data_IF_395955478874
#
_entry.id   IF_395955478874
#
_cell.length_a   1.000
_cell.length_b   1.000
_cell.length_c   1.000
_cell.angle_alpha   90.00
_cell.angle_beta   90.00
_cell.angle_gamma   90.00
#
_symmetry.space_group_name_H-M   'P 1'
#
loop_
_entity.id
_entity.type
_entity.pdbx_description
1 polymer ?
#
# COMPACT_ATOMS: atom_id res chain seq x y z
N UNK A 1 37.49 93.73 -24.43
CA UNK A 1 38.27 94.48 -23.42
C UNK A 1 38.09 92.78 -22.63
N UNK A 2 39.43 92.41 -22.63
CA UNK A 2 39.90 91.24 -21.59
C UNK A 2 39.69 90.65 -21.21
N UNK A 3 40.04 89.35 -20.40
CA UNK A 3 41.18 88.92 -20.85
C UNK A 3 41.61 87.05 -20.39
N UNK A 4 42.68 86.57 -21.00
CA UNK A 4 43.38 85.45 -20.80
C UNK A 4 42.93 84.87 -19.78
N UNK A 5 43.26 83.67 -19.06
CA UNK A 5 43.96 82.65 -18.19
C UNK A 5 44.26 81.66 -18.14
N UNK A 6 44.76 80.97 -18.66
CA UNK A 6 45.62 79.67 -18.63
C UNK A 6 45.12 78.95 -17.11
N UNK A 7 44.58 77.47 -17.40
CA UNK A 7 44.63 76.77 -15.97
C UNK A 7 45.44 75.82 -16.62
N UNK A 8 46.29 75.02 -16.32
CA UNK A 8 47.08 73.82 -16.02
C UNK A 8 45.98 72.68 -15.04
N UNK A 9 45.37 71.80 -16.15
CA UNK A 9 45.24 70.74 -15.91
C UNK A 9 45.83 69.30 -15.33
N UNK A 10 46.16 69.21 -13.70
CA UNK A 10 46.79 68.16 -13.32
C UNK A 10 46.01 66.93 -13.95
N UNK A 11 46.75 65.96 -14.31
CA UNK A 11 45.71 64.73 -14.48
C UNK A 11 46.58 63.93 -13.36
N UNK A 12 45.57 63.08 -12.74
CA UNK A 12 45.96 62.71 -11.17
C UNK A 12 45.31 61.25 -12.05
N UNK A 13 46.40 60.54 -12.41
CA UNK A 13 45.93 58.55 -12.65
C UNK A 13 45.44 57.78 -11.47
N UNK A 14 44.61 57.88 -11.16
CA UNK A 14 43.76 56.89 -10.33
C UNK A 14 43.78 55.78 -10.80
N UNK A 15 44.90 55.00 -10.34
CA UNK A 15 45.02 53.33 -10.45
C UNK A 15 43.87 52.87 -9.51
N UNK A 16 42.71 52.45 -9.92
CA UNK A 16 41.47 51.43 -9.90
C UNK A 16 42.33 50.00 -9.49
N UNK A 17 42.25 49.51 -8.30
CA UNK A 17 42.85 47.94 -8.60
C UNK A 17 41.81 47.30 -8.96
N UNK A 18 41.53 45.97 -9.93
CA UNK A 18 40.83 45.19 -10.67
C UNK A 18 40.94 44.43 -9.37
N UNK A 19 40.11 44.50 -8.88
CA UNK A 19 39.17 43.51 -7.80
C UNK A 19 38.54 42.32 -8.52
N UNK A 20 38.98 41.30 -8.57
CA UNK A 20 38.12 40.20 -9.26
C UNK A 20 37.24 39.94 -9.32
N UNK A 21 36.51 39.96 -10.20
CA UNK A 21 34.88 39.21 -10.26
C UNK A 21 35.69 37.89 -10.03
N UNK A 22 35.35 37.65 -9.14
CA UNK A 22 34.20 36.22 -8.78
C UNK A 22 33.36 35.75 -10.04
N UNK A 23 33.71 34.37 -10.64
CA UNK A 23 32.56 34.50 -11.21
C UNK A 23 32.13 33.95 -10.63
N UNK A 24 30.51 34.57 -10.89
CA UNK A 24 29.36 34.12 -10.37
C UNK A 24 29.16 33.09 -11.27
N UNK A 25 28.96 31.89 -10.73
CA UNK A 25 29.10 30.55 -11.59
C UNK A 25 27.13 30.75 -11.84
N UNK A 26 26.92 30.70 -12.60
CA UNK A 26 25.95 30.68 -12.74
C UNK A 26 24.49 29.45 -12.78
N UNK A 27 23.60 30.10 -11.88
CA UNK A 27 22.79 29.24 -11.21
C UNK A 27 22.42 27.94 -12.00
N UNK A 28 23.11 26.79 -11.88
CA UNK A 28 22.97 25.33 -12.41
C UNK A 28 21.19 25.42 -12.42
N UNK A 29 20.91 25.17 -14.02
CA UNK A 29 19.09 24.50 -13.63
C UNK A 29 19.07 23.54 -12.70
N UNK A 30 17.92 23.24 -11.83
CA UNK A 30 17.45 22.29 -11.10
C UNK A 30 17.26 21.08 -11.85
N UNK A 31 17.71 19.99 -10.87
CA UNK A 31 17.56 18.31 -11.23
C UNK A 31 16.07 18.43 -11.07
N UNK A 32 15.17 18.19 -12.24
CA UNK A 32 13.64 17.82 -12.21
C UNK A 32 13.68 16.45 -12.04
N UNK A 33 13.23 16.07 -11.25
CA UNK A 33 12.93 14.33 -11.05
C UNK A 33 11.22 14.09 -11.23
N UNK A 34 10.54 13.59 -12.10
CA UNK A 34 8.84 12.83 -11.71
C UNK A 34 8.82 11.93 -11.10
N UNK A 35 7.77 11.67 -10.42
CA UNK A 35 7.21 10.64 -8.91
C UNK A 35 6.49 9.83 -9.06
N UNK A 36 5.89 8.94 -9.19
CA UNK A 36 4.52 8.32 -8.86
C UNK A 36 4.62 7.39 -7.89
N UNK A 37 3.70 7.79 -6.95
CA UNK A 37 3.25 7.24 -5.72
C UNK A 37 1.52 7.16 -5.47
N UNK A 38 1.47 5.87 -4.54
CA UNK A 38 -0.19 5.18 -4.09
C UNK A 38 -0.33 5.98 -2.82
N UNK A 39 0.49 6.85 -2.14
CA UNK A 39 0.31 7.07 -0.71
C UNK A 39 -0.75 8.69 -1.10
N UNK A 40 -1.51 7.94 -0.62
CA UNK A 40 -2.75 8.85 -1.22
C UNK A 40 -3.22 9.95 -2.58
N UNK A 41 -4.61 9.53 -2.53
CA UNK A 41 -4.69 10.67 -4.30
C UNK A 41 -5.36 11.84 -4.02
N UNK A 42 -4.97 12.41 -3.18
CA UNK A 42 -5.16 13.65 -2.33
C UNK A 42 -4.34 14.46 -2.77
N UNK A 43 -4.41 16.06 -3.34
CA UNK A 43 -3.31 17.09 -3.46
C UNK A 43 -2.27 17.04 -2.30
N UNK A 44 -3.33 16.86 -0.74
CA UNK A 44 -2.65 16.87 0.29
C UNK A 44 -2.31 15.29 0.92
N UNK A 45 -1.83 14.93 0.24
CA UNK A 45 -1.43 13.24 0.45
C UNK A 45 -0.29 13.74 1.90
N UNK A 46 0.24 12.13 2.04
CA UNK A 46 1.19 12.26 3.84
C UNK A 46 2.55 12.27 2.46
N UNK A 47 2.66 12.18 1.14
CA UNK A 47 3.87 11.73 0.60
C UNK A 47 3.78 12.90 -0.06
N UNK A 48 2.33 13.80 -0.62
CA UNK A 48 3.06 15.04 -0.93
C UNK A 48 3.47 16.03 -0.39
N UNK A 49 3.15 16.20 0.98
CA UNK A 49 3.69 16.80 2.18
C UNK A 49 5.06 16.56 2.30
N UNK A 50 5.58 15.35 2.04
CA UNK A 50 7.12 15.10 2.43
C UNK A 50 7.94 15.40 1.24
N UNK A 51 7.52 14.98 0.23
CA UNK A 51 7.98 15.88 -1.31
C UNK A 51 7.95 17.16 -1.10
N UNK A 52 7.13 18.06 -0.69
CA UNK A 52 6.96 19.67 -0.54
C UNK A 52 8.04 19.64 0.60
N UNK A 53 7.99 19.28 1.40
CA UNK A 53 9.22 19.68 2.58
C UNK A 53 10.72 18.91 2.44
N UNK A 54 10.76 18.32 1.50
CA UNK A 54 12.31 17.78 0.81
C UNK A 54 12.50 19.01 -0.48
N UNK A 55 11.54 19.46 -1.05
CA UNK A 55 11.69 20.67 -2.16
C UNK A 55 11.87 21.79 -1.39
N UNK A 56 11.80 22.31 -0.47
CA UNK A 56 11.72 23.38 0.43
C UNK A 56 12.64 23.33 1.09
N UNK A 57 13.83 22.37 1.40
CA UNK A 57 14.75 22.16 2.38
C UNK A 57 15.72 21.43 1.42
N UNK A 58 16.11 20.09 1.83
CA UNK A 58 17.40 19.44 0.94
C UNK A 58 17.35 19.60 -0.44
N UNK A 59 16.09 19.69 -1.30
CA UNK A 59 16.00 19.43 -2.61
C UNK A 59 16.29 21.05 -3.08
N UNK A 60 16.01 22.26 -2.20
CA UNK A 60 16.69 23.47 -2.54
C UNK A 60 17.79 23.82 -2.25
N UNK A 61 18.31 23.00 -1.51
CA UNK A 61 19.91 23.11 -0.86
C UNK A 61 20.59 22.41 -2.26
N UNK A 62 20.31 21.61 -2.54
CA UNK A 62 21.29 20.58 -3.57
C UNK A 62 20.46 20.75 -5.01
N UNK A 63 19.23 21.99 -5.16
CA UNK A 63 19.23 22.13 -6.73
C UNK A 63 18.62 21.03 -6.98
N UNK A 64 17.76 20.16 -6.18
CA UNK A 64 16.43 19.24 -6.83
C UNK A 64 15.24 19.47 -6.86
N UNK A 65 14.09 19.63 -7.27
CA UNK A 65 13.15 19.49 -7.71
C UNK A 65 12.35 18.03 -7.80
N UNK A 66 11.43 17.57 -7.30
CA UNK A 66 10.57 16.40 -7.53
C UNK A 66 9.27 17.05 -7.54
N UNK A 67 8.62 16.62 -8.37
CA UNK A 67 7.37 16.67 -9.04
C UNK A 67 6.83 15.27 -9.29
N UNK A 68 5.65 15.38 -8.28
CA UNK A 68 4.66 14.54 -8.00
C UNK A 68 3.44 13.80 -8.65
N UNK A 69 3.47 12.94 -9.20
CA UNK A 69 1.95 12.33 -9.63
C UNK A 69 1.18 11.38 -8.76
N UNK A 70 0.14 10.94 -8.18
CA UNK A 70 -0.45 10.34 -7.33
C UNK A 70 -1.10 9.63 -8.34
N UNK A 71 -0.89 8.18 -8.40
CA UNK A 71 -1.87 7.21 -9.09
C UNK A 71 -2.97 6.19 -8.15
N UNK A 72 -4.41 5.85 -8.17
CA UNK A 72 -5.16 5.70 -7.59
C UNK A 72 -4.80 4.32 -6.68
N UNK A 73 -3.93 3.33 -7.18
CA UNK A 73 -3.56 2.19 -6.51
C UNK A 73 -2.25 1.26 -7.34
N UNK A 74 -1.70 0.59 -7.02
CA UNK A 74 -0.45 -0.25 -6.89
C UNK A 74 -0.26 -0.98 -8.38
N UNK A 75 -1.98 -1.33 -8.33
CA UNK A 75 -1.78 -1.82 -9.85
C UNK A 75 -2.37 -0.83 -11.12
N UNK A 76 -2.17 0.26 -10.53
CA UNK A 76 -3.01 1.57 -11.67
C UNK A 76 -0.98 1.73 -12.27
N UNK A 77 -0.58 2.22 -11.63
CA UNK A 77 1.53 2.56 -11.03
C UNK A 77 1.72 0.96 -12.17
N UNK A 78 1.80 -0.04 -11.45
CA UNK A 78 1.95 -1.56 -12.31
C UNK A 78 1.94 -1.69 -13.82
N UNK A 79 0.63 -1.45 -14.09
CA UNK A 79 -0.07 -1.53 -15.77
C UNK A 79 0.37 -0.15 -16.53
N UNK A 80 0.83 1.05 -15.91
CA UNK A 80 1.24 2.13 -16.49
C UNK A 80 2.96 2.07 -16.86
N UNK A 81 3.32 1.67 -15.47
CA UNK A 81 4.83 1.13 -16.03
C UNK A 81 4.85 0.20 -16.89
N UNK A 82 4.30 -1.14 -17.05
CA UNK A 82 4.74 -2.05 -18.17
C UNK A 82 3.68 -1.57 -19.37
N UNK A 83 3.37 -0.66 -19.02
CA UNK A 83 2.89 -0.40 -20.38
C UNK A 83 3.64 0.59 -21.32
N UNK A 84 4.51 1.74 -20.55
CA UNK A 84 5.79 2.65 -20.54
C UNK A 84 6.79 1.60 -21.21
N UNK A 85 7.06 0.95 -20.36
CA UNK A 85 8.47 0.01 -20.41
C UNK A 85 8.08 -0.57 -22.07
N UNK A 86 7.12 -1.29 -21.96
CA UNK A 86 6.79 -2.41 -23.11
C UNK A 86 6.44 -1.18 -24.83
N UNK A 87 6.23 0.28 -24.36
CA UNK A 87 6.42 1.30 -25.80
C UNK A 87 4.95 0.69 -26.27
N UNK A 88 3.95 0.53 -25.53
CA UNK A 88 2.35 0.79 -25.84
C UNK A 88 1.92 1.69 -26.67
N UNK A 89 1.38 1.43 -27.38
CA UNK A 89 -0.06 2.48 -28.24
C UNK A 89 -0.18 3.52 -26.95
N UNK A 90 -0.25 4.67 -26.88
CA UNK A 90 -0.83 5.60 -26.16
C UNK A 90 -0.05 5.75 -24.39
N UNK A 91 0.69 4.96 -24.19
CA UNK A 91 1.63 5.18 -22.90
C UNK A 91 1.89 6.30 -22.44
N UNK A 92 2.53 6.46 -21.42
CA UNK A 92 3.14 7.81 -20.69
C UNK A 92 4.74 7.60 -20.92
N UNK A 93 5.48 8.93 -20.64
CA UNK A 93 6.65 8.69 -20.32
C UNK A 93 6.98 7.81 -18.93
N UNK A 94 8.04 6.93 -19.18
CA UNK A 94 8.72 6.56 -17.49
C UNK A 94 8.69 7.43 -16.74
N UNK A 95 8.31 7.26 -15.47
CA UNK A 95 8.48 8.20 -14.24
C UNK A 95 10.03 8.56 -13.91
N UNK A 96 10.91 9.12 -12.84
CA UNK A 96 12.42 8.83 -12.95
C UNK A 96 12.21 8.06 -11.50
N UNK A 97 11.22 8.26 -10.99
CA UNK A 97 10.98 7.80 -9.26
C UNK A 97 9.77 7.03 -9.29
N UNK A 98 9.50 5.92 -8.93
CA UNK A 98 7.83 5.44 -8.59
C UNK A 98 8.06 4.28 -7.43
N UNK A 99 6.62 4.14 -6.71
CA UNK A 99 6.32 3.12 -5.63
C UNK A 99 5.46 1.77 -6.51
N UNK A 100 6.23 0.54 -6.08
CA UNK A 100 5.84 -0.36 -6.41
C UNK A 100 5.86 -1.73 -5.56
N UNK A 101 5.21 -3.02 -5.59
CA UNK A 101 5.21 -4.05 -5.46
C UNK A 101 6.19 -4.71 -6.44
N UNK A 102 7.23 -5.81 -5.78
CA UNK A 102 7.86 -6.49 -6.72
C UNK A 102 7.90 -7.18 -8.11
N UNK A 103 6.49 -7.90 -7.99
CA UNK A 103 5.89 -7.42 -9.58
C UNK A 103 5.85 -7.17 -10.58
N UNK A 104 6.39 -5.44 -10.48
CA UNK A 104 6.62 -4.78 -11.25
C UNK A 104 8.00 -4.61 -12.11
N UNK A 105 9.16 -4.65 -11.00
CA UNK A 105 10.34 -5.01 -11.90
C UNK A 105 11.05 -6.20 -12.15
N UNK A 106 10.04 -7.08 -11.78
CA UNK A 106 9.93 -8.89 -12.71
C UNK A 106 9.33 -8.67 -14.52
N UNK A 107 8.22 -7.59 -14.34
CA UNK A 107 7.54 -7.66 -15.76
C UNK A 107 8.16 -6.97 -16.11
N UNK A 108 8.51 -5.40 -16.11
CA UNK A 108 9.82 -4.77 -16.83
C UNK A 108 11.15 -4.78 -16.77
N UNK A 109 11.51 -5.84 -16.23
CA UNK A 109 13.42 -6.08 -16.46
C UNK A 109 13.11 -4.99 -15.56
N UNK A 110 14.11 -6.34 -14.00
CA UNK A 110 15.19 -5.60 -13.30
C UNK A 110 16.30 -4.28 -13.81
N UNK A 111 17.19 -4.72 -14.85
CA UNK A 111 17.86 -4.63 -15.00
C UNK A 111 17.77 -3.16 -15.93
N UNK A 112 16.74 -2.22 -15.79
CA UNK A 112 16.17 -0.55 -16.49
C UNK A 112 16.41 -0.14 -14.93
N UNK A 113 16.18 -0.72 -13.85
CA UNK A 113 16.65 -0.03 -12.81
C UNK A 113 17.50 -0.23 -11.74
N UNK A 114 17.70 1.32 -11.06
CA UNK A 114 18.93 1.38 -10.22
C UNK A 114 19.05 0.40 -9.44
N UNK A 115 20.39 0.03 -8.85
CA UNK A 115 20.42 -0.96 -7.59
C UNK A 115 21.21 -0.29 -6.68
N UNK A 116 20.40 -0.07 -5.77
CA UNK A 116 20.69 0.61 -4.14
C UNK A 116 21.56 0.09 -3.56
N UNK A 117 22.05 -1.22 -4.21
CA UNK A 117 23.29 -1.91 -3.90
C UNK A 117 24.62 -0.71 -3.79
N UNK A 118 24.50 0.28 -4.93
CA UNK A 118 25.73 0.67 -5.79
C UNK A 118 25.48 2.09 -4.85
N UNK A 119 24.70 2.27 -3.98
CA UNK A 119 24.92 3.50 -3.52
C UNK A 119 23.99 3.97 -2.08
N UNK A 120 23.48 2.82 -1.37
CA UNK A 120 23.96 2.81 -0.08
C UNK A 120 25.06 1.18 -0.09
N UNK A 121 25.65 1.66 1.33
CA UNK A 121 26.65 1.18 1.92
C UNK A 121 26.10 -0.32 2.66
N UNK A 122 26.69 -1.36 2.74
CA UNK A 122 26.16 -2.42 3.52
C UNK A 122 26.18 -1.90 5.08
N UNK A 123 26.68 -0.40 5.64
CA UNK A 123 26.28 -0.46 7.18
C UNK A 123 24.88 0.44 6.74
N UNK A 124 24.72 1.42 5.42
CA UNK A 124 23.72 1.85 5.74
C UNK A 124 22.01 0.99 5.40
N UNK A 125 22.59 -0.23 4.72
CA UNK A 125 21.50 -1.27 4.27
C UNK A 125 21.13 -1.74 5.64
N UNK A 126 22.01 -2.54 6.69
CA UNK A 126 21.63 -3.06 7.98
C UNK A 126 21.33 -2.13 8.75
N UNK A 127 21.07 -1.33 9.02
CA UNK A 127 20.10 -0.48 9.60
C UNK A 127 18.48 -0.38 9.43
N UNK A 128 18.15 -0.78 7.75
CA UNK A 128 17.03 -1.10 7.37
C UNK A 128 16.47 -2.35 8.36
N UNK A 129 15.20 -2.70 8.22
CA UNK A 129 14.65 -4.03 8.87
C UNK A 129 14.76 -5.14 7.78
N UNK A 130 15.37 -6.15 7.78
CA UNK A 130 16.35 -7.11 7.17
C UNK A 130 15.41 -8.03 6.06
N UNK A 131 13.84 -8.04 6.69
CA UNK A 131 12.86 -8.91 5.61
C UNK A 131 11.98 -7.49 5.14
N UNK A 132 12.22 -6.51 5.07
CA UNK A 132 12.03 -5.49 4.19
C UNK A 132 12.82 -5.50 3.24
N UNK A 133 14.08 -5.24 3.30
CA UNK A 133 15.06 -5.38 2.28
C UNK A 133 15.18 -6.51 1.14
N UNK A 134 14.73 -7.63 1.69
CA UNK A 134 14.39 -8.64 1.22
C UNK A 134 13.69 -8.92 0.14
N UNK A 135 12.30 -8.06 0.30
CA UNK A 135 11.45 -7.98 -0.88
C UNK A 135 11.91 -7.07 -1.82
N UNK A 136 12.55 -6.31 -1.55
CA UNK A 136 13.36 -5.27 -2.76
C UNK A 136 14.40 -5.97 -3.60
N UNK A 137 14.79 -6.95 -3.04
CA UNK A 137 15.51 -7.87 -3.54
C UNK A 137 14.88 -9.09 -4.99
N UNK A 138 15.68 -8.98 -6.41
CA UNK A 138 14.92 -9.22 -7.30
C UNK A 138 15.86 -9.50 -8.40
N UNK A 139 16.45 -10.86 -8.03
CA UNK A 139 17.21 -11.84 -8.71
C UNK A 139 19.07 -11.41 -8.38
N UNK A 140 19.24 -10.94 -7.05
CA UNK A 140 20.50 -10.53 -6.97
C UNK A 140 20.56 -9.51 -7.26
N UNK A 141 19.42 -8.45 -7.04
CA UNK A 141 19.84 -7.02 -7.72
C UNK A 141 18.54 -5.89 -6.48
N UNK A 142 18.97 -5.39 -5.53
CA UNK A 142 18.20 -4.48 -4.78
C UNK A 142 17.27 -3.49 -5.62
N UNK A 143 16.81 -3.82 -6.34
CA UNK A 143 15.83 -2.50 -6.84
C UNK A 143 14.92 -1.74 -6.68
N UNK A 144 14.31 -2.43 -4.94
CA UNK A 144 12.97 -1.32 -4.73
C UNK A 144 13.61 -1.56 -2.97
N UNK A 145 14.01 0.01 -2.53
CA UNK A 145 14.64 0.41 -1.09
C UNK A 145 13.01 0.38 -0.25
N UNK A 146 12.93 -0.53 1.23
CA UNK A 146 11.64 0.27 1.65
C UNK A 146 11.74 1.71 2.15
N UNK A 147 10.70 1.96 1.48
CA UNK A 147 10.10 3.26 2.06
C UNK A 147 9.07 3.34 3.49
N UNK A 148 8.19 2.27 3.26
CA UNK A 148 6.85 2.44 4.30
C UNK A 148 6.24 0.45 3.92
N UNK A 149 6.09 0.23 5.02
CA UNK A 149 5.51 -1.22 5.32
C UNK A 149 4.31 -0.72 6.46
N UNK A 150 3.70 -1.60 5.39
CA UNK A 150 1.82 -2.48 5.81
C UNK A 150 1.91 -3.68 6.37
N UNK A 151 0.72 -4.30 7.26
CA UNK A 151 0.33 -5.21 7.47
C UNK A 151 -1.65 -4.88 7.10
N UNK A 152 -1.99 -6.45 6.96
CA UNK A 152 -3.62 -6.66 7.08
C UNK A 152 -4.15 -6.24 8.76
N UNK A 153 -5.52 -5.47 8.60
CA UNK A 153 -6.01 -4.99 9.64
C UNK A 153 -7.80 -5.34 9.85
N UNK A 154 -8.58 -5.98 10.23
CA UNK A 154 -9.86 -5.93 10.33
C UNK A 154 -10.57 -4.63 10.56
N UNK A 155 -11.06 -3.31 9.65
CA UNK A 155 -11.46 -2.32 9.88
C UNK A 155 -12.92 -2.42 9.60
N UNK A 156 -13.67 -1.41 10.82
CA UNK A 156 -15.62 -2.37 11.26
C UNK A 156 -15.42 -0.83 11.46
N UNK A 157 -17.11 -0.78 10.96
CA UNK A 157 -18.19 0.19 10.96
C UNK A 157 -18.59 0.34 12.12
N UNK A 158 -18.05 0.48 13.24
CA UNK A 158 -18.27 0.66 14.72
C UNK A 158 -19.84 0.93 15.34
N UNK A 159 -20.05 2.48 14.19
CA UNK A 159 -21.41 3.08 14.45
C UNK A 159 -22.70 1.87 14.40
N UNK A 160 -22.82 1.05 13.04
CA UNK A 160 -23.94 -0.05 12.85
C UNK A 160 -22.82 -1.28 13.80
N UNK A 161 -22.11 -1.89 13.79
CA UNK A 161 -21.65 -2.70 14.49
C UNK A 161 -22.29 -2.82 15.96
N UNK A 162 -22.19 -1.92 16.77
CA UNK A 162 -22.07 -1.82 18.09
C UNK A 162 -24.43 -1.76 18.07
N UNK A 163 -24.62 -1.48 17.15
CA UNK A 163 -26.34 -2.06 17.40
C UNK A 163 -26.37 -3.22 17.22
N UNK A 164 -25.83 -3.49 16.16
CA UNK A 164 -26.16 -5.01 15.33
C UNK A 164 -25.67 -5.85 16.74
N UNK A 165 -24.33 -5.48 17.64
CA UNK A 165 -23.87 -6.31 18.88
C UNK A 165 -25.27 -6.36 19.90
N UNK A 166 -25.57 -5.24 20.21
CA UNK A 166 -26.77 -4.90 21.11
C UNK A 166 -27.97 -5.95 20.80
N UNK A 167 -28.43 -6.13 19.51
CA UNK A 167 -29.56 -6.79 19.19
C UNK A 167 -29.16 -7.83 19.52
N UNK A 168 -27.69 -8.96 18.97
CA UNK A 168 -27.93 -10.06 18.74
C UNK A 168 -26.80 -10.79 19.54
N UNK A 169 -26.04 -9.96 20.28
CA UNK A 169 -25.11 -10.68 21.08
C UNK A 169 -23.77 -10.81 20.76
N UNK A 170 -23.47 -10.23 19.41
CA UNK A 170 -22.66 -10.77 18.59
C UNK A 170 -21.39 -9.83 19.21
N UNK A 171 -20.23 -9.98 19.90
CA UNK A 171 -19.06 -9.71 20.12
C UNK A 171 -18.12 -8.81 18.62
N UNK A 172 -17.27 -8.22 19.37
CA UNK A 172 -16.10 -7.73 18.65
C UNK A 172 -14.49 -9.27 19.03
N UNK A 173 -14.83 -9.63 19.95
CA UNK A 173 -13.77 -10.54 20.06
C UNK A 173 -14.26 -11.86 19.17
N UNK A 174 -15.38 -12.23 18.73
CA UNK A 174 -16.22 -12.87 18.33
C UNK A 174 -15.57 -13.14 16.67
N UNK A 175 -14.73 -11.97 16.09
CA UNK A 175 -14.37 -11.23 15.27
C UNK A 175 -12.87 -11.60 14.42
N UNK A 176 -12.07 -12.21 16.18
CA UNK A 176 -11.02 -12.72 16.09
C UNK A 176 -10.44 -13.45 15.14
N UNK A 177 -11.45 -14.76 14.49
CA UNK A 177 -11.20 -16.31 13.91
C UNK A 177 -12.40 -16.10 12.84
N UNK A 178 -11.84 -16.49 11.52
CA UNK A 178 -12.96 -17.06 10.48
C UNK A 178 -13.83 -17.79 10.73
N UNK A 179 -14.09 -18.44 11.61
CA UNK A 179 -15.06 -19.18 12.14
C UNK A 179 -16.01 -18.30 12.84
N UNK A 180 -15.51 -17.25 13.35
CA UNK A 180 -16.49 -16.34 14.48
C UNK A 180 -16.70 -15.32 13.07
N UNK A 181 -16.02 -14.71 12.27
CA UNK A 181 -16.44 -14.29 11.22
C UNK A 181 -18.07 -14.54 10.62
N UNK A 182 -17.64 -15.58 9.61
CA UNK A 182 -18.34 -16.26 9.20
C UNK A 182 -19.64 -16.52 10.09
N UNK A 183 -20.00 -16.91 11.65
CA UNK A 183 -20.98 -16.94 12.11
C UNK A 183 -21.82 -15.60 12.48
N UNK A 184 -21.02 -14.44 12.31
CA UNK A 184 -21.24 -13.03 12.78
C UNK A 184 -21.74 -12.30 11.36
N UNK A 185 -21.12 -13.43 9.92
CA UNK A 185 -21.92 -12.91 8.67
C UNK A 185 -22.98 -13.27 8.37
N UNK A 186 -23.33 -14.61 8.75
CA UNK A 186 -24.55 -15.26 8.73
C UNK A 186 -26.16 -14.61 9.72
N UNK A 187 -25.43 -14.19 10.85
CA UNK A 187 -26.42 -13.46 11.24
C UNK A 187 -26.39 -11.91 11.29
N UNK A 188 -25.67 -11.02 10.78
CA UNK A 188 -25.70 -10.04 10.20
C UNK A 188 -26.57 -9.92 8.93
N UNK A 189 -26.30 -10.68 8.12
CA UNK A 189 -27.20 -10.92 6.91
C UNK A 189 -28.61 -10.90 6.95
N UNK A 190 -29.23 -11.80 8.32
CA UNK A 190 -30.55 -11.76 8.76
C UNK A 190 -31.19 -10.74 9.36
N UNK A 191 -30.18 -10.25 10.13
CA UNK A 191 -30.29 -8.93 11.15
C UNK A 191 -30.45 -7.56 10.03
N UNK A 192 -29.71 -7.52 9.28
CA UNK A 192 -29.59 -6.14 8.15
C UNK A 192 -30.28 -6.22 6.84
N UNK A 193 -31.66 -7.18 6.86
CA UNK A 193 -32.35 -7.26 5.78
C UNK A 193 -31.74 -7.72 4.38
N UNK A 194 -30.33 -8.54 4.41
CA UNK A 194 -29.52 -9.05 3.59
C UNK A 194 -28.33 -7.97 2.98
N UNK A 195 -28.04 -7.35 4.08
CA UNK A 195 -26.50 -6.25 3.22
C UNK A 195 -25.48 -7.62 4.13
N UNK A 196 -24.00 -7.51 3.10
CA UNK A 196 -23.13 -8.31 3.37
C UNK A 196 -22.50 -7.88 4.87
N UNK A 197 -21.54 -8.94 5.13
CA UNK A 197 -20.72 -8.70 6.85
C UNK A 197 -19.61 -8.24 6.40
N UNK A 198 -19.05 -8.55 5.39
CA UNK A 198 -17.54 -8.42 5.04
C UNK A 198 -16.80 -8.35 3.67
N UNK A 199 -15.83 -7.96 3.36
CA UNK A 199 -14.87 -7.83 2.26
C UNK A 199 -14.07 -8.32 2.40
N UNK A 200 -12.68 -8.75 1.68
CA UNK A 200 -11.45 -8.94 2.17
C UNK A 200 -11.06 -8.03 0.70
N UNK A 201 -10.03 -7.08 -0.08
CA UNK A 201 -9.78 -6.58 -0.38
C UNK A 201 -8.94 -7.20 -1.71
N UNK A 202 -8.07 -8.85 -1.63
CA UNK A 202 -7.84 -9.61 -2.55
C UNK A 202 -7.93 -10.85 -2.20
N UNK A 203 -8.58 -11.59 -3.04
CA UNK A 203 -9.25 -12.75 -2.62
C UNK A 203 -8.11 -14.09 -3.22
N UNK A 204 -6.99 -14.21 -3.69
CA UNK A 204 -5.84 -14.38 -3.86
C UNK A 204 -4.57 -14.71 -2.21
N UNK A 205 -4.87 -13.34 -2.06
CA UNK A 205 -4.51 -13.15 -0.34
C UNK A 205 -5.26 -13.82 0.32
N UNK A 206 -6.30 -13.82 0.41
CA UNK A 206 -6.93 -14.78 0.95
C UNK A 206 -6.85 -16.12 1.38
N UNK A 207 -6.67 -16.55 0.08
CA UNK A 207 -6.73 -18.02 -0.27
C UNK A 207 -5.42 -18.58 0.15
N UNK A 208 -4.29 -17.57 -0.52
CA UNK A 208 -3.00 -17.93 0.35
C UNK A 208 -2.57 -17.92 1.47
N UNK A 209 -2.80 -16.84 2.38
CA UNK A 209 -2.46 -17.14 3.50
C UNK A 209 -2.98 -17.65 4.55
N UNK A 210 -4.25 -18.12 4.34
CA UNK A 210 -5.01 -19.05 4.98
C UNK A 210 -4.60 -20.38 4.92
N UNK A 211 -4.57 -20.82 3.84
CA UNK A 211 -4.16 -21.80 3.06
C UNK A 211 -2.42 -22.32 3.92
N UNK A 212 -1.92 -21.52 3.64
CA UNK A 212 -0.18 -21.36 4.29
C UNK A 212 -0.68 -21.69 6.15
N UNK A 213 -1.66 -20.60 6.38
CA UNK A 213 -1.45 -20.30 8.25
C UNK A 213 -1.81 -21.91 8.54
N UNK A 214 -2.40 -22.78 8.14
CA UNK A 214 -3.12 -23.99 7.95
C UNK A 214 -2.34 -25.40 7.44
N UNK A 215 -1.06 -25.19 6.95
CA UNK A 215 -0.02 -25.81 6.72
C UNK A 215 -0.03 -26.18 4.97
N UNK A 216 -1.34 -25.53 3.98
CA UNK A 216 -1.00 -26.19 3.22
C UNK A 216 0.20 -25.25 1.74
N UNK A 217 -0.39 -25.96 0.73
CA UNK A 217 0.64 -25.45 -0.59
C UNK A 217 -0.47 -24.69 -1.56
N UNK A 218 -0.22 -23.17 -1.25
CA UNK A 218 -1.02 -22.46 -1.96
C UNK A 218 -0.74 -22.13 -3.55
N UNK A 219 0.44 -22.46 -3.57
CA UNK A 219 1.04 -22.72 -5.01
C UNK A 219 2.31 -23.30 -5.78
N UNK A 220 2.43 -23.96 -6.74
CA UNK A 220 3.27 -24.86 -7.00
C UNK A 220 4.04 -24.44 -8.09
N UNK A 221 5.22 -24.84 -8.57
CA UNK A 221 5.27 -23.98 -9.80
C UNK A 221 5.09 -22.94 -10.30
N UNK A 222 4.80 -21.52 -9.84
CA UNK A 222 4.11 -20.43 -10.39
C UNK A 222 3.05 -20.86 -10.37
N UNK A 223 1.48 -21.52 -10.20
CA UNK A 223 0.71 -21.74 -10.70
C UNK A 223 -0.08 -21.78 -9.61
N UNK A 224 -1.62 -21.50 -8.78
CA UNK A 224 -2.41 -21.77 -7.99
C UNK A 224 -2.38 -23.31 -7.70
N UNK A 225 -1.84 -23.87 -6.32
CA UNK A 225 -2.12 -25.36 -6.47
C UNK A 225 -4.16 -26.06 -5.90
N UNK A 226 -5.05 -25.94 -7.23
CA UNK A 226 -6.04 -26.61 -6.81
C UNK A 226 -6.37 -27.76 -6.64
N UNK A 227 -5.26 -28.70 -6.24
CA UNK A 227 -5.26 -29.78 -5.88
C UNK A 227 -5.35 -29.94 -4.19
N UNK A 228 -4.81 -28.82 -3.45
CA UNK A 228 -4.18 -29.06 -2.12
C UNK A 228 -5.50 -28.75 -1.68
N UNK A 229 -5.57 -29.94 -0.57
CA UNK A 229 -7.05 -30.18 0.02
C UNK A 229 -7.22 -29.21 1.22
N UNK A 230 -6.08 -28.31 1.76
CA UNK A 230 -6.09 -26.75 2.76
C UNK A 230 -6.83 -26.09 1.70
N UNK A 231 -6.24 -25.82 0.99
CA UNK A 231 -6.60 -24.95 0.31
C UNK A 231 -7.99 -25.01 -0.34
N UNK A 232 -8.33 -26.31 -0.98
CA UNK A 232 -9.62 -26.33 -1.02
C UNK A 232 -10.78 -26.39 -0.01
N UNK A 233 -10.57 -26.54 1.45
CA UNK A 233 -11.07 -26.59 2.75
C UNK A 233 -11.66 -24.66 3.14
N UNK A 234 -10.29 -24.47 3.04
CA UNK A 234 -10.18 -22.52 3.21
C UNK A 234 -11.09 -22.28 2.30
N UNK A 235 -11.30 -22.20 1.15
CA UNK A 235 -12.28 -21.74 0.18
C UNK A 235 -13.40 -22.48 0.19
N UNK A 236 -13.77 -23.35 0.66
CA UNK A 236 -14.93 -24.00 0.91
C UNK A 236 -15.53 -23.19 1.90
N UNK A 237 -14.67 -22.93 2.92
CA UNK A 237 -16.09 -22.07 4.10
C UNK A 237 -15.92 -20.45 4.01
N UNK A 238 -15.17 -20.48 3.07
CA UNK A 238 -15.29 -18.93 2.39
C UNK A 238 -16.61 -18.65 1.57
N UNK A 239 -16.62 -19.74 0.24
CA UNK A 239 -18.10 -20.31 -0.18
C UNK A 239 -19.07 -20.38 0.39
N UNK A 240 -19.53 -21.31 1.24
CA UNK A 240 -20.54 -21.23 2.21
C UNK A 240 -20.87 -19.67 3.46
N UNK A 241 -20.15 -18.82 3.21
CA UNK A 241 -20.19 -17.01 3.64
C UNK A 241 -20.74 -16.94 2.83
N UNK A 242 -20.23 -16.49 1.29
CA UNK A 242 -20.60 -16.37 0.47
C UNK A 242 -22.11 -16.32 -0.39
N UNK A 243 -22.48 -17.77 0.08
CA UNK A 243 -23.36 -18.18 -0.36
C UNK A 243 -24.87 -17.97 -0.22
N UNK A 244 -24.52 -17.97 1.50
CA UNK A 244 -25.37 -17.18 2.66
C UNK A 244 -25.55 -15.31 2.70
N UNK A 245 -25.03 -15.11 1.87
CA UNK A 245 -24.99 -14.01 1.81
C UNK A 245 -24.08 -12.68 2.46
N UNK A 246 -22.75 -13.25 3.19
CA UNK A 246 -22.38 -12.69 4.33
C UNK A 246 -20.79 -12.22 3.23
N UNK A 247 -20.30 -12.37 2.30
CA UNK A 247 -19.30 -11.76 2.18
C UNK A 247 -20.02 -10.95 0.42
N UNK A 248 -18.55 -9.77 0.57
CA UNK A 248 -19.28 -8.27 -0.14
C UNK A 248 -18.70 -8.78 -1.55
N UNK A 249 -19.85 -9.20 -2.66
CA UNK A 249 -19.23 -9.60 -3.70
C UNK A 249 -19.06 -8.04 -4.90
N UNK A 250 -18.62 -7.14 -4.87
CA UNK A 250 -18.10 -6.04 -5.52
C UNK A 250 -16.37 -5.65 -5.71
N UNK A 251 -16.60 -5.00 -7.25
CA UNK A 251 -15.23 -4.70 -7.37
C UNK A 251 -14.62 -3.80 -6.34
N UNK A 252 -12.95 -3.43 -6.17
CA UNK A 252 -12.85 -2.52 -5.11
C UNK A 252 -12.23 -2.78 -3.98
N UNK A 253 -12.15 -1.58 -3.62
CA UNK A 253 -11.16 -1.69 -2.11
C UNK A 253 -12.64 -1.93 -1.28
N UNK A 254 -12.25 -2.95 -0.18
CA UNK A 254 -13.71 -3.04 1.49
C UNK A 254 -13.89 -1.48 1.90
N UNK A 255 -12.58 -0.43 1.97
CA UNK A 255 -13.00 1.06 2.18
C UNK A 255 -13.75 1.22 1.29
N UNK A 256 -14.46 1.54 0.23
CA UNK A 256 -15.15 2.09 -0.67
C UNK A 256 -16.23 1.20 -0.39
N UNK A 257 -16.79 0.10 -0.38
CA UNK A 257 -17.54 -0.29 -0.18
C UNK A 257 -18.47 -0.33 1.12
N UNK A 258 -17.51 0.22 2.15
CA UNK A 258 -17.31 0.33 3.69
C UNK A 258 -17.86 1.91 3.38
N UNK A 259 -17.24 2.92 3.00
CA UNK A 259 -17.71 3.81 2.65
C UNK A 259 -19.14 4.43 2.23
N UNK A 260 -19.72 3.38 1.53
CA UNK A 260 -21.49 3.85 0.40
C UNK A 260 -21.99 2.63 1.22
N UNK A 261 -21.86 2.22 2.26
CA UNK A 261 -22.29 1.10 3.48
C UNK A 261 -22.96 -0.10 2.66
N UNK A 262 -22.30 -0.42 1.83
CA UNK A 262 -22.23 -1.96 1.19
C UNK A 262 -22.13 -3.30 2.18
N UNK A 263 -20.99 -2.75 2.75
CA UNK A 263 -20.43 -3.77 3.67
C UNK A 263 -20.46 -3.11 4.94
N UNK A 264 -20.16 -3.94 6.01
CA UNK A 264 -20.19 -3.73 7.53
C UNK A 264 -18.59 -3.11 7.83
N UNK A 265 -17.82 -4.16 7.22
CA UNK A 265 -16.08 -4.66 7.71
C UNK A 265 -15.63 -4.99 6.64
N UNK A 266 -13.78 -4.40 6.45
CA UNK A 266 -13.10 -4.81 5.47
C UNK A 266 -12.06 -5.47 6.60
N UNK A 267 -11.41 -6.94 5.52
CA UNK A 267 -9.78 -6.93 5.71
C UNK A 267 -8.95 -6.54 4.96
N UNK A 268 -8.27 -5.93 5.26
CA UNK A 268 -7.33 -4.64 3.83
C UNK A 268 -6.24 -4.19 5.06
N UNK A 269 -5.01 -3.34 3.78
CA UNK A 269 -4.16 -2.61 4.35
C UNK A 269 -4.55 -1.87 5.63
N UNK A 270 -3.10 -2.18 6.41
CA UNK A 270 -3.36 -0.74 7.45
C UNK A 270 -3.44 0.62 7.03
N UNK A 271 -2.78 1.20 5.90
CA UNK A 271 -2.69 1.91 4.83
C UNK A 271 -4.03 2.70 4.75
N UNK A 272 -5.04 1.68 4.73
CA UNK A 272 -6.63 2.01 4.02
C UNK A 272 -6.96 3.04 5.16
N UNK A 273 -6.52 3.13 6.06
CA UNK A 273 -6.35 4.49 7.40
C UNK A 273 -6.77 5.68 6.34
N UNK A 274 -6.35 6.16 5.45
CA UNK A 274 -5.82 7.24 5.10
C UNK A 274 -6.96 7.40 3.61
N UNK A 275 -8.26 6.43 3.85
CA UNK A 275 -8.86 6.62 2.94
C UNK A 275 -10.59 6.49 3.50
N UNK A 276 -10.33 6.38 4.46
CA UNK A 276 -11.52 6.46 5.66
C UNK A 276 -12.18 8.21 5.41
N UNK A 277 -13.60 8.60 5.18
CA UNK A 277 -13.77 9.66 5.96
C UNK A 277 -14.28 9.35 7.11
N UNK A 278 -15.16 10.45 8.01
CA UNK A 278 -16.03 10.83 8.63
C UNK A 278 -17.66 10.29 8.80
N UNK A 279 -17.52 10.06 7.45
CA UNK A 279 -19.28 9.53 7.28
C UNK A 279 -19.75 8.71 6.05
N UNK A 280 -20.53 7.63 6.13
CA UNK A 280 -21.12 6.61 5.43
C UNK A 280 -22.15 7.63 4.68
N UNK A 281 -21.51 7.35 3.32
CA UNK A 281 -23.10 7.86 2.42
C UNK A 281 -23.91 6.95 1.56
N UNK A 282 -24.89 6.48 2.31
CA UNK A 282 -25.60 5.43 1.33
C UNK A 282 -25.77 5.45 -0.12
N UNK A 283 -26.68 5.02 -0.98
CA UNK A 283 -27.07 4.71 -2.70
C UNK A 283 -28.18 5.90 -2.43
N UNK A 284 -28.77 6.04 -1.07
CA UNK A 284 -29.93 7.55 -1.10
C UNK A 284 -29.91 8.28 -0.62
N UNK A 285 -28.29 8.76 -0.57
CA UNK A 285 -27.91 9.94 -0.29
C UNK A 285 -28.15 10.24 1.60
N UNK A 286 -28.39 9.51 2.26
CA UNK A 286 -28.38 9.41 3.63
C UNK A 286 -26.85 9.35 4.04
N UNK A 287 -26.36 10.00 5.16
CA UNK A 287 -25.49 9.78 5.60
C UNK A 287 -25.25 9.81 7.05
N UNK A 288 -24.42 8.65 7.64
CA UNK A 288 -24.72 8.42 8.90
C UNK A 288 -22.87 9.23 9.24
N UNK A 289 -22.54 9.04 10.71
CA UNK A 289 -20.94 9.02 11.30
C UNK A 289 -20.93 7.76 11.08
N UNK A 290 -19.70 7.96 11.16
CA UNK A 290 -18.33 6.49 11.19
C UNK A 290 -17.46 6.84 11.42
N UNK A 291 -17.29 5.97 12.76
CA UNK A 291 -17.01 5.44 13.82
C UNK A 291 -16.34 4.33 13.58
N UNK A 292 -14.69 4.23 13.56
CA UNK A 292 -14.13 2.93 13.17
C UNK A 292 -13.45 2.22 14.63
N UNK A 293 -13.68 1.18 14.21
CA UNK A 293 -12.73 -0.05 15.23
C UNK A 293 -12.23 -0.81 14.62
N UNK A 294 -10.84 -1.22 14.32
CA UNK A 294 -9.97 -1.37 14.16
C UNK A 294 -9.47 -2.72 15.13
N UNK A 295 -9.39 -3.74 14.42
CA UNK A 295 -8.91 -5.07 14.96
C UNK A 295 -7.77 -5.73 14.25
N UNK A 296 -7.07 -6.81 14.92
CA UNK A 296 -5.71 -7.65 13.93
C UNK A 296 -6.58 -8.90 12.91
N UNK A 297 -5.98 -8.56 12.06
CA UNK A 297 -6.62 -9.95 11.09
C UNK A 297 -7.75 -11.08 11.78
N UNK A 298 -8.50 -11.38 11.39
CA UNK A 298 -8.73 -13.22 11.56
C UNK A 298 -8.22 -13.43 11.23
N UNK A 299 -7.66 -14.86 11.91
CA UNK A 299 -7.28 -16.36 11.88
C UNK A 299 -8.36 -17.81 12.04
N UNK A 300 -7.79 -18.50 11.20
CA UNK A 300 -8.52 -19.94 11.50
C UNK A 300 -8.30 -20.76 12.78
N UNK A 301 -8.46 -20.85 13.83
CA UNK A 301 -8.58 -21.44 15.30
C UNK A 301 -7.27 -22.50 14.92
N UNK A 302 -7.31 -23.59 13.85
CA UNK A 302 -5.77 -24.27 14.03
C UNK A 302 -5.02 -23.89 13.16
N UNK A 303 -5.22 -22.97 13.18
CA UNK A 303 -3.97 -22.39 11.87
C UNK A 303 -2.66 -21.21 12.64
N UNK A 304 -1.99 -21.21 11.67
CA UNK A 304 -0.68 -20.38 12.52
C UNK A 304 -1.67 -18.80 12.72
N UNK A 305 -0.98 -17.43 13.27
CA UNK A 305 -1.30 -16.13 13.56
C UNK A 305 -0.49 -15.51 12.10
N UNK A 306 -1.05 -15.70 10.88
CA UNK A 306 -0.50 -15.18 9.57
C UNK A 306 -0.88 -13.76 9.32
N UNK A 307 -0.25 -13.11 9.37
CA UNK A 307 -0.01 -11.63 8.50
C UNK A 307 0.62 -11.13 7.20
N UNK A 308 -0.43 -10.07 6.16
CA UNK A 308 0.85 -9.80 5.37
C UNK A 308 2.29 -9.00 5.44
N UNK A 309 3.22 -9.05 5.22
CA UNK A 309 4.16 -7.80 4.98
C UNK A 309 3.58 -7.55 3.56
N UNK A 310 3.14 -6.12 3.81
CA UNK A 310 2.63 -5.51 2.53
C UNK A 310 3.78 -4.24 2.66
N UNK A 311 3.04 -3.17 1.72
CA UNK A 311 4.27 -1.65 1.46
C UNK A 311 4.65 -2.22 0.14
N UNK A 312 4.71 -1.16 -0.90
CA UNK A 312 5.96 -0.45 -1.73
C UNK A 312 6.77 -0.47 -1.38
N UNK A 313 7.94 -0.70 -2.14
CA UNK A 313 9.16 -0.41 -2.15
C UNK A 313 9.32 0.83 -3.33
N UNK A 314 10.61 2.00 -3.40
CA UNK A 314 10.83 2.53 -3.77
C UNK A 314 11.91 2.24 -5.03
N UNK A 315 11.20 2.20 -6.46
CA UNK A 315 12.27 2.60 -7.55
C UNK A 315 12.65 3.25 -8.57
N UNK A 316 13.74 3.07 -9.01
CA UNK A 316 14.26 4.56 -9.72
C UNK A 316 15.09 3.82 -11.26
N UNK A 317 13.95 4.62 -12.05
CA UNK A 317 14.51 4.14 -13.35
C UNK A 317 16.14 5.05 -13.83
N UNK A 318 17.27 3.76 -14.01
CA UNK A 318 18.18 4.40 -14.85
C UNK A 318 18.10 5.36 -15.92
N UNK A 319 18.71 6.50 -15.46
CA UNK A 319 18.89 7.53 -16.57
C UNK A 319 20.20 8.16 -16.26
N UNK A 320 20.01 9.22 -16.45
CA UNK A 320 21.08 10.17 -16.13
C UNK A 320 22.29 10.05 -15.20
N UNK A 321 23.34 10.93 -14.69
CA UNK A 321 24.05 10.37 -13.27
C UNK A 321 23.13 11.22 -12.02
N UNK A 322 22.78 12.53 -13.15
CA UNK A 322 22.56 13.71 -12.27
C UNK A 322 21.05 13.22 -11.18
N UNK A 323 20.15 12.55 -12.34
CA UNK A 323 18.64 12.03 -11.96
C UNK A 323 18.75 11.37 -10.63
N UNK A 324 19.83 10.33 -11.18
CA UNK A 324 20.09 8.75 -9.83
C UNK A 324 20.84 9.62 -9.10
N UNK A 325 22.04 10.68 -8.65
CA UNK A 325 22.12 10.87 -7.61
C UNK A 325 21.27 11.33 -6.93
N UNK A 326 20.39 12.74 -7.86
CA UNK A 326 18.89 13.03 -7.08
C UNK A 326 18.11 12.39 -6.34
N UNK A 327 17.67 11.48 -6.95
CA UNK A 327 16.30 9.98 -6.39
C UNK A 327 17.11 9.61 -5.49
N UNK A 328 18.73 9.50 -4.76
CA UNK A 328 19.23 8.63 -4.17
C UNK A 328 19.60 9.98 -2.82
N UNK A 329 19.13 10.65 -3.15
CA UNK A 329 19.75 12.04 -2.29
C UNK A 329 18.19 12.15 -1.37
N UNK A 330 17.07 11.83 -2.35
CA UNK A 330 15.46 11.51 -1.62
C UNK A 330 15.46 10.28 -1.31
N UNK A 331 15.51 9.75 -1.30
CA UNK A 331 15.61 8.08 -0.61
C UNK A 331 16.37 8.54 0.87
N UNK A 332 17.72 8.45 0.79
CA UNK A 332 18.55 8.67 1.91
C UNK A 332 17.79 9.97 3.24
N UNK A 333 16.69 10.81 2.79
CA UNK A 333 16.48 11.79 3.27
C UNK A 333 14.80 11.15 3.92
N UNK A 334 14.40 11.01 2.76
CA UNK A 334 12.86 10.03 3.01
C UNK A 334 12.65 9.29 4.28
N UNK A 335 14.12 8.14 4.32
CA UNK A 335 14.14 7.24 5.21
C UNK A 335 15.07 7.63 6.69
N UNK A 336 15.46 8.52 6.87
CA UNK A 336 16.13 9.27 7.74
C UNK A 336 14.84 9.27 9.00
N UNK A 337 15.74 8.74 10.02
CA UNK A 337 14.59 8.07 11.49
C UNK A 337 13.08 9.43 11.50
N UNK A 338 13.50 10.32 11.16
CA UNK A 338 12.52 11.44 11.80
C UNK A 338 11.71 11.31 10.59
N UNK A 339 12.23 11.94 9.36
CA UNK A 339 11.34 12.02 8.30
C UNK A 339 10.46 10.62 8.28
N UNK A 340 10.90 9.64 8.19
CA UNK A 340 10.20 8.23 8.24
C UNK A 340 9.30 7.86 9.13
N UNK A 341 9.81 8.02 10.51
CA UNK A 341 8.81 8.38 11.61
C UNK A 341 7.59 9.16 11.13
N UNK A 342 7.87 10.52 10.98
CA UNK A 342 6.62 11.25 10.33
C UNK A 342 5.92 10.80 9.41
N UNK A 343 6.40 10.48 8.04
CA UNK A 343 5.50 10.00 7.36
C UNK A 343 4.85 8.46 7.76
N UNK A 344 5.50 7.90 8.23
CA UNK A 344 4.52 6.59 8.99
C UNK A 344 3.31 6.70 10.04
N UNK A 345 3.61 8.61 10.93
CA UNK A 345 2.45 8.13 11.42
C UNK A 345 1.54 9.31 11.06
N UNK A 346 1.48 9.67 10.27
CA UNK A 346 0.70 10.41 9.18
C UNK A 346 -0.27 9.79 8.33
N UNK A 347 0.60 8.38 7.40
CA UNK A 347 0.06 7.22 6.62
C UNK A 347 -0.41 6.07 7.33
N UNK A 348 -0.43 5.55 8.60
CA UNK A 348 -0.55 4.48 8.89
C UNK A 348 0.12 3.21 8.06
N UNK A 349 1.07 3.57 7.75
CA UNK A 349 2.62 2.88 7.73
C UNK A 349 3.61 2.37 8.53
N UNK A 350 4.32 1.61 8.42
CA UNK A 350 5.30 1.42 9.33
C UNK A 350 7.23 1.98 8.96
N UNK A 351 7.83 2.54 10.04
CA UNK A 351 8.81 3.23 9.35
C UNK A 351 9.84 1.60 9.42
N UNK A 352 10.87 1.67 8.40
CA UNK A 352 11.67 0.90 7.88
C UNK A 352 12.74 0.78 8.10
N UNK A 353 13.42 1.84 9.06
CA UNK A 353 15.11 1.45 9.64
C UNK A 353 14.78 0.97 11.10
N UNK A 354 15.19 -0.37 11.28
CA UNK A 354 15.05 -0.88 13.14
C UNK A 354 15.06 -0.01 14.42
N UNK A 355 15.60 1.18 14.10
CA UNK A 355 15.50 2.14 15.37
C UNK A 355 13.88 2.65 15.56
N UNK A 356 14.06 3.08 14.31
CA UNK A 356 12.89 3.83 14.23
C UNK A 356 11.74 2.97 13.80
N UNK A 357 11.77 1.80 13.24
CA UNK A 357 10.26 0.94 13.65
C UNK A 357 10.10 0.19 14.78
N UNK A 358 11.05 0.29 15.59
CA UNK A 358 11.06 0.05 17.47
C UNK A 358 10.50 1.22 18.18
N UNK A 359 10.86 2.19 17.93
CA UNK A 359 10.53 3.35 18.64
C UNK A 359 9.55 3.45 18.19
N UNK A 360 8.40 3.79 17.18
CA UNK A 360 7.17 3.46 16.63
C UNK A 360 6.78 2.90 16.95
N UNK A 361 7.04 1.14 17.53
CA UNK A 361 5.76 -0.06 18.06
C UNK A 361 6.14 0.77 19.74
N UNK A 362 6.85 1.50 20.26
CA UNK A 362 6.73 1.83 21.52
C UNK A 362 5.80 2.74 21.84
N UNK A 363 5.77 3.57 20.65
CA UNK A 363 5.19 4.86 21.41
C UNK A 363 3.24 4.94 21.79
N UNK A 364 3.62 5.35 22.94
CA UNK A 364 1.77 5.43 23.30
C UNK A 364 0.75 6.68 22.92
N UNK A 365 1.82 7.49 21.75
CA UNK A 365 0.61 8.41 20.96
C UNK A 365 1.36 8.41 19.34
N UNK A 366 0.02 8.39 18.42
CA UNK A 366 0.73 8.81 16.94
C UNK A 366 0.35 10.10 16.99
N UNK A 367 1.14 11.26 16.13
CA UNK A 367 0.70 12.04 15.86
C UNK A 367 -0.09 11.98 14.78
N UNK A 368 -1.50 12.80 14.51
CA UNK A 368 -2.39 12.59 13.26
C UNK A 368 -4.05 12.56 14.17
N UNK A 369 -4.82 12.39 13.34
CA UNK A 369 -6.39 12.44 13.47
C UNK A 369 -6.16 11.20 14.55
N UNK A 370 -6.39 12.11 16.24
CA UNK A 370 -5.73 11.66 17.04
C UNK A 370 -6.23 10.04 17.80
N UNK A 371 -7.45 10.02 17.45
CA UNK A 371 -8.45 8.93 17.95
C UNK A 371 -8.29 7.38 17.20
N UNK A 372 -8.10 7.78 15.77
CA UNK A 372 -8.53 6.68 14.69
C UNK A 372 -6.76 5.95 14.68
N UNK A 373 -6.32 7.55 14.44
CA UNK A 373 -4.54 6.15 14.02
C UNK A 373 -3.91 5.70 15.46
N UNK A 374 -4.69 6.52 17.11
CA UNK A 374 -4.20 5.78 17.87
C UNK A 374 -4.31 4.47 18.09
N UNK A 375 -6.20 4.16 18.04
CA UNK A 375 -6.52 2.76 17.60
C UNK A 375 -6.07 1.86 16.46
N UNK A 376 -5.33 2.23 15.18
CA UNK A 376 -4.49 1.78 14.37
C UNK A 376 -3.46 1.23 14.97
N UNK A 377 -2.56 2.21 15.80
CA UNK A 377 -1.40 2.23 16.13
C UNK A 377 -1.50 1.18 17.36
N UNK A 378 -2.47 0.99 18.30
CA UNK A 378 -2.72 -0.22 19.07
C UNK A 378 -2.91 -1.19 18.76
N UNK A 379 -3.65 -1.97 17.75
CA UNK A 379 -3.92 -2.90 16.97
C UNK A 379 -2.21 -3.52 15.98
N UNK A 380 -1.61 -2.43 15.31
CA UNK A 380 -0.02 -2.73 14.61
C UNK A 380 0.44 -3.28 15.96
N UNK A 381 0.39 -2.80 17.16
CA UNK A 381 1.36 -3.29 18.06
C UNK A 381 1.06 -4.70 18.31
N UNK A 382 -0.33 -4.75 18.47
CA UNK A 382 -1.14 -5.96 18.67
C UNK A 382 -0.42 -7.05 17.73
N UNK A 383 -0.34 -7.11 16.85
CA UNK A 383 -0.18 -7.63 15.52
C UNK A 383 1.41 -8.18 15.25
N UNK A 384 2.29 -6.98 15.77
CA UNK A 384 3.68 -7.59 16.06
C UNK A 384 4.06 -8.21 17.37
N UNK A 385 3.22 -8.54 17.99
CA UNK A 385 3.06 -8.97 19.46
C UNK A 385 2.80 -10.52 18.98
N UNK A 386 1.37 -10.73 18.24
CA UNK A 386 0.80 -11.79 18.51
C UNK A 386 1.12 -12.79 16.87
N UNK A 387 1.40 -12.12 15.96
CA UNK A 387 1.40 -12.77 14.22
C UNK A 387 2.37 -12.77 13.86
N UNK A 388 3.09 -13.98 12.68
CA UNK A 388 3.98 -13.84 12.00
C UNK A 388 3.93 -13.39 10.58
N UNK A 389 4.96 -12.61 10.52
CA UNK A 389 4.57 -11.82 8.94
C UNK A 389 4.61 -12.64 7.94
N UNK A 390 4.55 -12.92 6.27
CA UNK A 390 4.56 -13.61 5.60
C UNK A 390 4.58 -12.69 4.29
N UNK A 391 5.52 -12.84 3.26
CA UNK A 391 6.07 -12.06 2.34
C UNK A 391 5.30 -12.95 0.90
N UNK A 392 4.60 -12.38 0.22
CA UNK A 392 3.93 -13.18 -1.21
C UNK A 392 5.37 -13.43 -2.13
N UNK A 393 4.76 -14.71 -2.37
CA UNK A 393 6.03 -15.09 -3.69
C UNK A 393 5.17 -14.29 -4.47
N UNK A 394 6.41 -13.11 -5.38
CA UNK A 394 5.81 -12.62 -6.70
C UNK A 394 6.91 -13.58 -7.20
N UNK A 395 6.25 -13.53 -8.95
CA UNK A 395 6.63 -13.90 -10.34
C UNK A 395 5.98 -13.37 -10.92
N UNK A 396 6.71 -13.42 -12.18
CA UNK A 396 6.20 -12.82 -13.72
C UNK A 396 4.78 -12.69 -13.92
N UNK A 397 4.12 -13.27 -13.92
CA UNK A 397 2.82 -13.60 -14.39
C UNK A 397 1.65 -13.28 -12.87
N UNK A 398 2.57 -12.89 -12.03
CA UNK A 398 1.56 -12.88 -10.49
C UNK A 398 0.35 -11.70 -10.60
N UNK A 399 0.40 -10.82 -11.10
CA UNK A 399 -0.18 -9.78 -11.39
C UNK A 399 -1.60 -9.78 -12.14
N UNK A 400 -1.11 -10.71 -13.32
CA UNK A 400 -2.58 -11.23 -14.32
C UNK A 400 -3.23 -11.91 -13.74
N UNK A 401 -2.49 -13.23 -12.70
CA UNK A 401 -3.54 -14.39 -11.95
C UNK A 401 -3.97 -13.67 -10.66
N UNK A 402 -3.49 -12.56 -10.05
CA UNK A 402 -4.31 -12.05 -8.93
C UNK A 402 -5.27 -10.70 -9.44
N UNK A 403 -5.09 -10.60 -10.72
CA UNK A 403 -6.37 -10.30 -11.05
C UNK A 403 -7.47 -11.29 -11.48
N UNK A 404 -7.19 -12.00 -12.46
CA UNK A 404 -8.10 -13.29 -13.22
C UNK A 404 -8.40 -14.00 -11.92
N UNK A 405 -7.91 -14.21 -10.57
CA UNK A 405 -8.51 -15.13 -9.52
C UNK A 405 -9.73 -13.80 -8.85
N UNK A 406 -9.03 -12.69 -8.71
CA UNK A 406 -10.22 -11.76 -7.86
C UNK A 406 -11.88 -11.74 -9.05
N UNK A 407 -11.47 -11.27 -9.82
CA UNK A 407 -12.69 -11.02 -10.60
C UNK A 407 -13.57 -12.34 -11.03
N UNK A 408 -12.84 -13.79 -11.49
CA UNK A 408 -13.57 -14.80 -10.73
C UNK A 408 -14.18 -15.21 -9.63
N UNK A 409 -13.47 -14.77 -8.61
CA UNK A 409 -14.22 -14.93 -6.85
C UNK A 409 -15.99 -13.53 -6.99
N UNK A 410 -15.30 -12.64 -7.88
CA UNK A 410 -16.52 -11.68 -7.81
C UNK A 410 -17.95 -12.17 -8.17
N UNK A 411 -17.80 -12.70 -9.20
CA UNK A 411 -18.30 -13.41 -10.77
C UNK A 411 -19.01 -14.19 -10.00
N UNK A 412 -18.31 -15.33 -9.13
CA UNK A 412 -18.97 -16.50 -8.67
C UNK A 412 -19.87 -16.55 -7.85
N UNK A 413 -19.00 -15.24 -6.88
CA UNK A 413 -19.82 -15.45 -4.99
C UNK A 413 -21.23 -14.44 -5.89
N UNK A 414 -21.23 -13.00 -6.87
CA UNK A 414 -22.25 -13.04 -6.92
C UNK A 414 -23.63 -13.82 -7.62
N UNK A 415 -23.35 -14.63 -8.80
CA UNK A 415 -23.88 -15.51 -9.13
C UNK A 415 -24.36 -16.94 -8.03
N UNK A 416 -23.88 -16.94 -7.09
CA UNK A 416 -24.24 -18.33 -6.07
C UNK A 416 -24.84 -17.56 -5.11
N UNK A 417 -25.18 -16.59 -4.91
CA UNK A 417 -25.34 -15.38 -3.55
C UNK A 417 -26.74 -15.84 -3.38
N UNK A 418 -27.02 -16.07 -2.25
CA UNK A 418 -28.73 -16.59 -1.89
C UNK A 418 -29.40 -17.85 -2.78
N UNK A 419 -28.56 -18.28 -3.56
CA UNK A 419 -29.10 -19.69 -3.61
C UNK A 419 -29.06 -20.51 -3.07
N UNK A 420 -30.49 -21.31 -3.12
CA UNK A 420 -30.90 -22.30 -2.33
C UNK A 420 -30.33 -23.31 -2.36
N UNK A 421 -29.68 -23.68 -1.43
CA UNK A 421 -28.54 -25.14 -1.47
C UNK A 421 -29.90 -26.22 -1.40
N UNK A 422 -29.19 -27.09 -2.09
CA UNK A 422 -29.91 -28.17 -2.45
C UNK A 422 -29.47 -29.34 -1.11
N UNK A 423 -30.34 -29.14 -0.03
CA UNK A 423 -30.57 -30.19 1.31
C UNK A 423 -30.09 -31.75 0.86
N UNK A 424 -30.52 -31.96 -0.22
CA UNK A 424 -29.97 -33.25 -0.38
C UNK A 424 -28.22 -33.48 -0.41
N UNK A 425 -28.05 -32.40 -1.05
CA UNK A 425 -27.09 -32.41 -1.59
C UNK A 425 -25.47 -31.37 -1.59
N UNK A 426 -25.60 -30.43 -0.87
CA UNK A 426 -24.82 -28.89 -0.62
C UNK A 426 -23.25 -29.20 -0.94
N UNK A 427 -22.65 -30.14 -1.08
CA UNK A 427 -21.33 -30.57 -1.60
C UNK A 427 -21.54 -30.16 -3.00
N UNK A 428 -22.33 -30.58 -4.01
CA UNK A 428 -22.33 -30.74 -5.10
C UNK A 428 -22.31 -28.86 -5.29
N UNK A 429 -22.86 -28.22 -4.58
CA UNK A 429 -23.22 -26.57 -5.05
C UNK A 429 -21.36 -26.29 -5.05
N UNK A 430 -20.72 -26.45 -3.82
CA UNK A 430 -19.57 -25.71 -3.14
C UNK A 430 -18.43 -26.63 -4.40
N UNK A 431 -18.80 -27.65 -4.73
CA UNK A 431 -17.83 -28.16 -5.68
C UNK A 431 -18.13 -27.66 -7.22
N UNK A 432 -18.90 -27.39 -7.61
CA UNK A 432 -19.08 -26.81 -8.92
C UNK A 432 -18.70 -25.05 -9.02
N UNK A 433 -18.85 -24.30 -7.77
CA UNK A 433 -18.23 -23.36 -7.68
C UNK A 433 -16.66 -23.26 -7.54
N UNK A 434 -15.72 -24.19 -6.98
CA UNK A 434 -14.70 -24.78 -7.28
C UNK A 434 -14.13 -25.24 -8.40
N UNK A 435 -14.66 -26.04 -9.21
CA UNK A 435 -14.32 -26.12 -10.78
C UNK A 435 -14.44 -25.01 -11.42
N UNK A 436 -15.23 -23.90 -11.60
CA UNK A 436 -15.38 -22.62 -11.94
C UNK A 436 -14.56 -21.76 -11.20
N UNK A 437 -14.05 -21.64 -10.37
CA UNK A 437 -12.55 -21.15 -10.08
C UNK A 437 -11.48 -21.48 -10.70
N UNK A 438 -11.25 -23.02 -10.71
CA UNK A 438 -10.33 -23.18 -11.09
C UNK A 438 -10.24 -23.39 -12.61
N UNK A 439 -11.65 -23.77 -13.33
CA UNK A 439 -11.24 -23.42 -14.70
C UNK A 439 -11.30 -22.13 -15.37
N UNK A 440 -12.02 -21.03 -14.55
CA UNK A 440 -11.68 -19.13 -14.66
C UNK A 440 -9.87 -19.21 -14.72
N UNK A 441 -9.30 -20.35 -14.20
CA UNK A 441 -7.71 -19.56 -14.29
C UNK A 441 -6.85 -20.30 -15.28
N UNK A 442 -7.25 -21.57 -15.93
CA UNK A 442 -6.64 -22.09 -17.45
C UNK A 442 -6.63 -21.02 -17.87
#
# INVERSE_FOLDING_TARGET
MNDTLAKLCILFCLAVPASGCSALSEPKEPVVLSMWHVYGGQDDSPMSRMVDRFNQSVGREKGIIINVTSLFTANDIHFALVAAAQKHPGAGQLPDIFTTYPKTPRAIGPELLLDWREHFSQEQLREFVPSFVAEGDIDGRLVLLPIAKSSNALFINATIFDQFSRETGVKYEDLATWEGMFRAAKRYYQWSGGKPFFKYDDWILYGMLNTIALGGEFFTDGAINFRDEVFRSVWRKLAESAVSGGVCPIPGYATTAMMTGETLCGVESTASILYFEDTVTFPDNTTIPLRLTILPPPYFQDGKRLTLQRGTGLGVMKSTKEKERAAVIFAEWLTEVDNNMRFSGESGYLPVKEAAYKDYLKQSKVQGRADTYGRLHKTIQKIHAEYEFYTPPFFENYGEMEKKFSDAHIDIFREYRGKIIDRANPEALYESMFEKLEAAME
#
